data_IF_335058293003
#
_entry.id   IF_335058293003
#
_cell.length_a   1.000
_cell.length_b   1.000
_cell.length_c   1.000
_cell.angle_alpha   90.00
_cell.angle_beta   90.00
_cell.angle_gamma   90.00
#
_symmetry.space_group_name_H-M   'P 1'
#
loop_
_entity.id
_entity.type
_entity.pdbx_description
1 polymer ?
#
# COMPACT_ATOMS: atom_id res chain seq x y z
N UNK A 1 -53.17 47.13 4.67
CA UNK A 1 -52.70 45.96 5.46
C UNK A 1 -51.92 45.39 4.22
N UNK A 2 -51.72 45.95 3.41
CA UNK A 2 -50.43 45.19 1.93
C UNK A 2 -49.11 44.58 1.78
N UNK A 3 -48.65 44.96 3.23
CA UNK A 3 -47.28 44.82 3.16
C UNK A 3 -46.62 43.31 3.56
N UNK A 4 -48.00 42.68 4.38
CA UNK A 4 -47.65 40.86 4.98
C UNK A 4 -47.74 39.93 4.29
N UNK A 5 -48.70 40.55 2.80
CA UNK A 5 -49.12 39.15 2.01
C UNK A 5 -47.96 39.31 1.10
N UNK A 6 -47.03 40.36 0.58
CA UNK A 6 -45.65 40.35 -0.53
C UNK A 6 -44.21 39.87 0.19
N UNK A 7 -44.52 39.87 1.47
CA UNK A 7 -43.26 39.73 2.29
C UNK A 7 -43.76 37.88 2.30
N UNK A 8 -44.30 37.64 2.84
CA UNK A 8 -44.62 36.33 2.32
C UNK A 8 -44.54 35.87 1.36
N UNK A 9 -44.85 35.76 0.61
CA UNK A 9 -44.70 35.78 -0.89
C UNK A 9 -43.25 35.93 -1.37
N UNK A 10 -42.44 36.79 -0.99
CA UNK A 10 -40.39 36.88 -1.15
C UNK A 10 -40.38 35.83 -0.55
N UNK A 11 -40.60 35.05 0.53
CA UNK A 11 -40.08 34.47 1.62
C UNK A 11 -40.22 32.54 0.92
N UNK A 12 -41.20 32.69 0.48
CA UNK A 12 -41.90 31.22 -0.51
C UNK A 12 -40.92 31.18 -1.66
N UNK A 13 -40.96 32.60 -2.33
CA UNK A 13 -40.33 32.79 -3.49
C UNK A 13 -38.41 31.97 -3.03
N UNK A 14 -38.51 32.88 -1.87
CA UNK A 14 -36.72 32.67 -1.86
C UNK A 14 -36.29 31.27 -1.17
N UNK A 15 -37.60 30.57 -0.34
CA UNK A 15 -37.23 29.44 -0.13
C UNK A 15 -37.14 27.81 -1.57
N UNK A 16 -38.64 28.72 -2.39
CA UNK A 16 -38.61 27.40 -3.28
C UNK A 16 -37.05 27.85 -3.81
N UNK A 17 -36.40 28.81 -4.55
CA UNK A 17 -35.26 29.04 -5.10
C UNK A 17 -34.02 28.30 -4.87
N UNK A 18 -33.81 28.18 -3.30
CA UNK A 18 -32.79 27.63 -2.67
C UNK A 18 -33.29 26.69 -2.41
N UNK A 19 -34.28 25.72 -2.41
CA UNK A 19 -34.42 23.99 -2.57
C UNK A 19 -34.02 23.59 -4.04
N UNK A 20 -34.73 24.65 -5.12
CA UNK A 20 -34.58 24.39 -6.25
C UNK A 20 -32.72 23.76 -6.27
N UNK A 21 -31.74 25.58 -5.72
CA UNK A 21 -30.14 24.97 -6.13
C UNK A 21 -29.55 23.87 -5.38
N UNK A 22 -30.59 24.09 -4.03
CA UNK A 22 -29.60 22.90 -3.11
C UNK A 22 -29.87 21.22 -3.67
N UNK A 23 -30.87 21.16 -4.20
CA UNK A 23 -31.78 19.57 -5.44
C UNK A 23 -30.46 20.03 -6.48
N UNK A 24 -30.25 20.80 -7.43
CA UNK A 24 -29.59 21.02 -8.80
C UNK A 24 -28.27 20.39 -8.52
N UNK A 25 -27.88 20.83 -7.28
CA UNK A 25 -26.41 20.24 -7.26
C UNK A 25 -26.64 18.91 -6.35
N UNK A 26 -27.09 18.72 -5.51
CA UNK A 26 -26.67 17.68 -4.79
C UNK A 26 -27.58 16.39 -5.01
N UNK A 27 -28.43 16.00 -6.15
CA UNK A 27 -28.64 15.04 -6.93
C UNK A 27 -27.74 14.54 -7.77
N UNK A 28 -27.42 15.54 -8.79
CA UNK A 28 -26.15 14.82 -9.77
C UNK A 28 -25.21 14.45 -9.02
N UNK A 29 -24.73 15.10 -7.71
CA UNK A 29 -23.50 14.81 -6.81
C UNK A 29 -24.25 13.60 -6.49
N UNK A 30 -24.86 13.19 -5.57
CA UNK A 30 -25.53 11.79 -5.24
C UNK A 30 -25.82 10.68 -6.16
N UNK A 31 -25.84 11.33 -7.05
CA UNK A 31 -25.98 10.19 -8.42
C UNK A 31 -24.86 9.73 -8.77
N UNK A 32 -23.31 10.52 -8.25
CA UNK A 32 -22.28 10.04 -9.19
C UNK A 32 -21.75 9.54 -8.12
N UNK A 33 -21.79 9.58 -6.97
CA UNK A 33 -20.92 9.17 -5.63
C UNK A 33 -21.82 8.14 -5.28
N UNK A 34 -22.64 7.11 -5.20
CA UNK A 34 -23.87 6.44 -4.70
C UNK A 34 -23.00 5.02 -5.17
N UNK A 35 -22.61 4.93 -6.57
CA UNK A 35 -22.08 3.68 -6.96
C UNK A 35 -21.30 3.04 -5.94
N UNK A 36 -20.12 4.38 -5.40
CA UNK A 36 -18.90 4.30 -4.74
C UNK A 36 -19.40 4.14 -3.34
N UNK A 37 -20.29 4.21 -2.79
CA UNK A 37 -20.58 4.22 -1.27
C UNK A 37 -20.25 3.61 -0.41
N UNK A 38 -19.59 2.03 -1.25
CA UNK A 38 -19.52 0.88 -0.48
C UNK A 38 -17.86 0.35 -0.81
N UNK A 39 -17.67 0.90 -1.30
CA UNK A 39 -16.03 0.63 -2.26
C UNK A 39 -15.22 1.58 -1.24
N UNK A 40 -14.07 0.66 -1.01
CA UNK A 40 -13.42 0.73 0.25
C UNK A 40 -11.39 0.66 -0.38
N UNK A 41 -11.37 1.44 -0.82
CA UNK A 41 -10.05 1.68 -0.79
C UNK A 41 -8.78 1.08 0.16
N UNK A 42 -7.95 0.09 -0.12
CA UNK A 42 -7.06 -0.03 0.79
C UNK A 42 -7.56 -1.24 1.82
N UNK A 43 -8.90 -1.39 1.52
CA UNK A 43 -9.63 -2.60 2.64
C UNK A 43 -8.66 -3.65 2.77
N UNK A 44 -8.15 -4.03 3.96
CA UNK A 44 -7.04 -5.59 4.26
C UNK A 44 -5.98 -4.98 4.20
N UNK A 45 -5.70 -4.08 3.89
CA UNK A 45 -4.45 -3.11 3.98
C UNK A 45 -3.28 -3.73 5.45
N UNK A 46 -4.32 -3.42 6.44
CA UNK A 46 -3.74 -3.70 8.64
C UNK A 46 -3.53 -5.15 8.12
N UNK A 47 -4.59 -5.57 7.67
CA UNK A 47 -4.19 -7.35 8.14
C UNK A 47 -3.11 -7.48 7.26
N UNK A 48 -3.29 -7.59 5.89
CA UNK A 48 -1.88 -7.79 4.78
C UNK A 48 -0.17 -7.35 5.61
N UNK A 49 -0.33 -6.17 6.07
CA UNK A 49 0.39 -5.65 7.45
C UNK A 49 1.08 -6.76 8.13
N UNK A 50 0.04 -7.03 8.83
CA UNK A 50 -0.13 -8.21 10.10
C UNK A 50 0.47 -9.20 9.61
N UNK A 51 0.30 -9.77 8.87
CA UNK A 51 0.34 -11.23 8.57
C UNK A 51 1.81 -10.91 7.46
N UNK A 52 2.23 -10.02 6.95
CA UNK A 52 3.52 -9.85 6.66
C UNK A 52 4.52 -9.87 7.67
N UNK A 53 3.66 -9.06 8.98
CA UNK A 53 4.77 -8.73 10.25
C UNK A 53 4.94 -9.80 11.19
N UNK A 54 4.16 -11.18 10.79
CA UNK A 54 4.17 -11.94 11.26
C UNK A 54 5.47 -13.26 10.83
N UNK A 55 5.89 -13.06 9.98
CA UNK A 55 6.84 -14.13 9.32
C UNK A 55 8.26 -13.68 9.89
N UNK A 56 8.47 -12.15 10.73
CA UNK A 56 9.45 -12.21 11.06
C UNK A 56 9.79 -12.77 12.73
N UNK A 57 10.85 -12.80 13.04
CA UNK A 57 11.35 -12.88 14.63
C UNK A 57 12.12 -11.93 15.66
N UNK A 58 11.99 -11.86 16.53
CA UNK A 58 12.94 -10.92 17.56
C UNK A 58 14.47 -11.38 17.10
N UNK A 59 15.30 -10.13 16.54
CA UNK A 59 16.57 -10.15 16.59
C UNK A 59 16.94 -10.30 14.84
N UNK A 60 15.52 -10.61 14.42
CA UNK A 60 15.24 -10.06 12.82
C UNK A 60 15.95 -8.92 12.00
N UNK A 61 16.62 -8.94 10.83
CA UNK A 61 17.23 -7.78 10.51
C UNK A 61 16.62 -7.92 8.90
N UNK A 62 15.76 -7.14 7.94
CA UNK A 62 15.26 -7.34 6.83
C UNK A 62 16.18 -6.24 5.29
N UNK A 63 16.63 -7.01 4.39
CA UNK A 63 17.09 -6.11 3.81
C UNK A 63 15.50 -6.42 2.31
N UNK A 64 15.38 -5.49 1.76
CA UNK A 64 14.48 -5.30 0.77
C UNK A 64 15.32 -5.30 -0.62
N UNK A 65 15.31 -6.29 -1.53
CA UNK A 65 16.54 -6.69 -2.76
C UNK A 65 16.01 -5.90 -3.94
N UNK A 66 14.27 -5.95 -4.04
CA UNK A 66 14.20 -5.24 -5.34
C UNK A 66 13.48 -3.78 -4.80
N UNK A 67 12.97 -3.09 -5.95
CA UNK A 67 12.24 -1.64 -5.93
C UNK A 67 11.14 -1.57 -5.25
N UNK A 68 10.21 -2.90 -5.54
CA UNK A 68 8.89 -3.11 -5.16
C UNK A 68 9.09 -3.13 -3.35
N UNK A 69 9.72 -4.08 -3.00
CA UNK A 69 10.18 -4.27 -1.92
C UNK A 69 10.44 -3.35 -0.65
N UNK A 70 11.21 -2.13 -1.49
CA UNK A 70 11.95 -0.99 -0.54
C UNK A 70 10.99 0.00 -0.70
N UNK A 71 10.22 0.24 -1.69
CA UNK A 71 8.80 1.00 -1.35
C UNK A 71 7.73 0.96 -0.75
N UNK A 72 7.43 -0.52 -0.93
CA UNK A 72 6.30 -0.82 -0.18
C UNK A 72 6.56 -1.41 1.47
N UNK A 73 7.58 -1.87 1.64
CA UNK A 73 7.76 -2.94 2.86
C UNK A 73 8.65 -2.38 3.89
N UNK A 74 10.04 -2.07 3.25
CA UNK A 74 10.83 -1.08 4.17
C UNK A 74 10.37 0.20 5.65
N UNK A 75 8.90 0.80 5.13
CA UNK A 75 8.51 1.16 6.32
C UNK A 75 8.00 0.74 6.90
N UNK A 76 6.94 -0.44 6.40
CA UNK A 76 6.09 -1.38 7.40
C UNK A 76 6.85 -2.05 8.32
N UNK A 77 7.70 -2.42 7.44
CA UNK A 77 8.91 -3.73 8.54
C UNK A 77 9.38 -2.87 9.62
N UNK A 78 10.07 -1.43 9.55
CA UNK A 78 10.29 -1.05 10.85
C UNK A 78 9.06 -0.23 11.91
N UNK A 79 8.22 0.54 11.02
CA UNK A 79 6.89 0.99 11.72
C UNK A 79 6.37 0.16 12.51
N UNK A 80 5.91 -0.74 11.95
CA UNK A 80 4.64 -1.83 12.26
C UNK A 80 5.02 -2.99 12.93
N UNK A 81 6.15 -3.62 11.90
CA UNK A 81 6.26 -5.22 12.75
C UNK A 81 8.06 -4.87 14.37
N UNK A 82 8.59 -3.72 13.83
CA UNK A 82 9.65 -3.39 14.72
C UNK A 82 10.96 -3.77 14.51
N UNK A 83 11.06 -4.47 13.21
CA UNK A 83 12.05 -5.54 12.78
C UNK A 83 13.19 -4.04 12.16
N UNK A 84 14.14 -3.57 12.13
CA UNK A 84 15.28 -3.23 11.38
C UNK A 84 15.34 -3.31 10.01
N UNK A 85 15.15 -2.52 9.32
CA UNK A 85 15.10 -2.76 7.60
C UNK A 85 16.03 -1.76 6.51
N UNK A 86 16.87 -2.32 5.89
CA UNK A 86 17.56 -1.69 5.03
C UNK A 86 16.61 -1.37 3.74
N UNK A 87 17.27 -0.84 3.55
CA UNK A 87 16.77 -0.31 1.90
C UNK A 87 18.24 -0.67 0.84
N UNK A 88 17.76 -1.77 -0.14
CA UNK A 88 19.19 -1.45 -1.44
C UNK A 88 18.73 -0.33 -1.89
N UNK A 89 20.07 0.65 -2.48
CA UNK A 89 20.11 1.92 -3.70
C UNK A 89 19.71 1.44 -4.66
N UNK A 90 19.27 2.57 -5.54
CA UNK A 90 19.23 2.04 -7.06
C UNK A 90 20.27 1.29 -8.19
N UNK A 91 21.49 1.97 -7.25
CA UNK A 91 22.64 1.33 -8.50
C UNK A 91 22.98 0.29 -7.34
N UNK A 92 23.08 -0.32 -6.36
CA UNK A 92 23.28 -1.66 -6.02
C UNK A 92 22.32 -2.39 -6.03
N UNK A 93 21.02 -2.33 -6.62
CA UNK A 93 19.69 -3.12 -7.26
C UNK A 93 19.95 -4.14 -8.25
N UNK A 94 20.39 -2.87 -9.07
CA UNK A 94 20.75 -3.30 -10.78
C UNK A 94 21.88 -4.30 -10.96
N UNK A 95 22.78 -4.39 -9.82
CA UNK A 95 23.79 -5.78 -9.93
C UNK A 95 23.49 -6.77 -8.75
N UNK A 96 22.87 -7.77 -9.45
CA UNK A 96 22.73 -8.97 -8.70
C UNK A 96 23.69 -9.63 -7.48
N UNK A 97 25.06 -9.58 -8.39
CA UNK A 97 26.32 -10.21 -7.69
C UNK A 97 26.91 -8.84 -6.50
N UNK A 98 26.11 -7.73 -6.61
CA UNK A 98 26.78 -6.97 -5.58
C UNK A 98 25.86 -6.59 -4.16
N UNK A 99 24.19 -6.38 -4.77
CA UNK A 99 23.68 -6.66 -3.99
C UNK A 99 23.67 -8.24 -2.76
N UNK A 100 24.41 -9.11 -3.64
CA UNK A 100 24.73 -10.49 -3.12
C UNK A 100 25.59 -10.04 -1.76
N UNK A 101 26.85 -9.78 -2.74
CA UNK A 101 28.46 -9.10 -1.67
C UNK A 101 27.63 -8.33 -0.70
N UNK A 102 26.85 -7.24 -0.65
CA UNK A 102 26.39 -6.50 0.06
C UNK A 102 25.79 -7.58 1.48
N UNK A 103 24.67 -7.83 1.03
CA UNK A 103 24.22 -8.67 1.58
C UNK A 103 24.53 -9.76 2.38
N UNK A 104 25.48 -10.35 1.94
CA UNK A 104 26.76 -11.55 3.00
C UNK A 104 27.29 -10.69 3.79
N UNK A 105 28.39 -9.93 3.77
CA UNK A 105 28.93 -8.50 4.03
C UNK A 105 27.78 -8.11 6.00
N UNK A 106 26.35 -7.73 5.32
CA UNK A 106 25.52 -7.41 6.41
C UNK A 106 24.84 -8.37 6.94
N UNK A 107 24.62 -9.70 6.23
CA UNK A 107 24.70 -11.51 7.26
C UNK A 107 25.81 -11.41 8.34
N UNK A 108 27.07 -11.61 8.04
CA UNK A 108 27.95 -11.50 8.74
C UNK A 108 27.84 -10.46 10.06
N UNK A 109 27.54 -9.62 9.81
CA UNK A 109 27.35 -8.26 11.11
C UNK A 109 26.17 -8.71 11.79
N UNK A 110 25.26 -9.01 11.35
CA UNK A 110 24.13 -8.90 11.87
C UNK A 110 23.95 -10.83 12.76
N UNK A 111 24.58 -11.15 12.56
CA UNK A 111 25.26 -12.88 12.92
C UNK A 111 25.84 -12.79 14.24
N UNK A 112 27.06 -11.62 13.71
CA UNK A 112 28.25 -11.47 14.71
C UNK A 112 27.12 -10.79 15.81
N UNK A 113 26.10 -10.79 15.99
CA UNK A 113 25.19 -10.03 16.99
C UNK A 113 23.82 -10.77 17.32
N UNK A 114 23.86 -12.24 17.05
CA UNK A 114 23.16 -12.97 17.24
C UNK A 114 21.70 -12.53 16.50
N UNK A 115 21.49 -12.15 15.66
CA UNK A 115 20.68 -12.02 14.84
C UNK A 115 20.52 -12.67 13.58
N UNK A 116 19.34 -12.40 12.70
CA UNK A 116 19.53 -12.79 11.71
C UNK A 116 18.73 -12.65 10.02
N UNK A 117 19.85 -12.24 8.99
CA UNK A 117 19.23 -11.09 7.77
C UNK A 117 18.41 -12.40 7.08
N UNK A 118 17.22 -11.64 6.78
CA UNK A 118 16.09 -12.12 5.98
C UNK A 118 16.07 -10.83 4.58
N UNK A 119 15.95 -11.70 3.69
CA UNK A 119 15.54 -11.15 2.13
C UNK A 119 14.47 -10.78 2.04
N UNK A 120 13.60 -9.93 1.61
CA UNK A 120 12.31 -9.39 1.17
C UNK A 120 12.09 -8.52 0.22
N UNK A 121 11.66 -9.72 -1.35
CA UNK A 121 11.00 -9.20 -2.51
C UNK A 121 9.50 -9.26 -2.66
N UNK A 122 9.60 -8.54 -3.33
CA UNK A 122 7.90 -8.34 -3.42
C UNK A 122 7.72 -8.00 -5.06
N UNK A 123 8.54 -7.80 -6.25
CA UNK A 123 8.57 -7.51 -7.56
C UNK A 123 8.15 -9.03 -7.83
N UNK A 124 9.05 -9.95 -8.06
CA UNK A 124 8.81 -11.60 -8.03
C UNK A 124 10.31 -12.41 -7.22
N UNK A 125 9.38 -13.56 -7.13
CA UNK A 125 10.08 -14.38 -6.70
C UNK A 125 12.04 -15.01 -7.23
N UNK A 126 11.93 -14.91 -8.77
CA UNK A 126 13.04 -14.64 -9.18
C UNK A 126 14.36 -13.86 -8.72
N UNK A 127 14.21 -12.58 -7.99
CA UNK A 127 14.67 -11.67 -7.70
C UNK A 127 15.60 -12.56 -6.48
N UNK A 128 15.16 -13.07 -5.62
CA UNK A 128 15.34 -13.98 -4.51
C UNK A 128 16.78 -15.38 -4.91
N UNK A 129 16.08 -16.02 -5.97
CA UNK A 129 16.69 -16.94 -6.70
C UNK A 129 18.19 -16.63 -7.63
N UNK A 130 18.16 -15.90 -8.13
CA UNK A 130 19.29 -14.84 -8.68
C UNK A 130 20.10 -14.55 -8.06
N UNK A 131 20.37 -13.84 -6.53
CA UNK A 131 20.89 -13.13 -5.51
C UNK A 131 21.73 -15.54 -4.85
N UNK A 132 20.90 -16.55 -4.93
CA UNK A 132 20.98 -17.74 -4.78
C UNK A 132 20.36 -17.78 -3.00
N UNK A 133 19.23 -17.43 -2.83
CA UNK A 133 18.50 -17.14 -1.62
C UNK A 133 17.94 -18.66 -1.16
N UNK A 134 18.27 -19.20 0.15
CA UNK A 134 17.69 -20.38 0.48
C UNK A 134 16.22 -19.88 1.20
N UNK A 135 16.10 -21.35 1.39
CA UNK A 135 14.04 -20.98 2.04
C UNK A 135 13.24 -19.96 1.94
N UNK A 136 13.20 -20.27 0.08
CA UNK A 136 12.75 -18.64 -0.23
C UNK A 136 11.04 -19.45 0.14
N UNK A 137 10.51 -19.30 0.62
CA UNK A 137 8.66 -18.87 0.99
C UNK A 137 7.97 -17.18 0.62
N UNK A 138 6.91 -17.95 0.13
CA UNK A 138 5.92 -17.11 0.31
C UNK A 138 5.38 -16.56 1.70
N UNK A 139 5.57 -15.27 2.06
CA UNK A 139 4.83 -14.68 3.57
C UNK A 139 3.55 -13.81 3.85
N UNK A 140 3.25 -13.27 2.31
CA UNK A 140 1.81 -12.80 1.77
C UNK A 140 1.73 -13.32 0.55
N UNK A 141 0.17 -13.20 -0.02
CA UNK A 141 -0.24 -13.60 -0.95
C UNK A 141 -1.59 -12.93 -1.00
N UNK A 142 -2.26 -11.63 -0.88
CA UNK A 142 -3.32 -11.44 -0.85
C UNK A 142 -3.90 -10.21 -2.12
N UNK A 143 -4.95 -9.84 -2.64
CA UNK A 143 -5.71 -8.98 -2.93
C UNK A 143 -6.17 -7.95 -2.37
N UNK A 144 -6.04 -6.56 -2.30
CA UNK A 144 -6.65 -5.84 -1.77
C UNK A 144 -6.95 -4.86 -3.22
N UNK A 145 -8.05 -3.75 -2.94
CA UNK A 145 -8.62 -2.96 -3.61
C UNK A 145 -7.81 -1.58 -3.69
N UNK A 146 -7.46 -1.17 -4.66
CA UNK A 146 -6.81 0.52 -5.05
C UNK A 146 -7.43 1.24 -5.58
N UNK A 147 -7.14 2.78 -5.29
CA UNK A 147 -7.48 3.98 -5.84
C UNK A 147 -7.02 3.73 -7.59
N UNK A 148 -8.22 4.08 -8.94
CA UNK A 148 -7.86 3.57 -10.00
C UNK A 148 -6.65 4.51 -10.67
N UNK A 149 -5.35 3.80 -10.74
CA UNK A 149 -4.38 4.46 -11.50
C UNK A 149 -4.26 5.38 -12.81
N UNK A 150 -5.15 4.48 -13.56
CA UNK A 150 -5.24 5.04 -15.49
C UNK A 150 -6.75 5.73 -15.05
N UNK A 151 -6.25 7.20 -14.79
CA UNK A 151 -7.63 8.87 -15.08
C UNK A 151 -7.73 9.44 -16.06
N UNK A 152 -7.93 8.28 -17.67
CA UNK A 152 -8.05 9.03 -18.45
C UNK A 152 -9.09 8.95 -19.09
N UNK A 153 -10.18 8.42 -18.32
CA UNK A 153 -11.55 8.47 -18.47
C UNK A 153 -12.07 8.26 -16.51
N UNK A 154 -13.55 8.74 -16.43
CA UNK A 154 -14.23 9.07 -15.00
C UNK A 154 -13.69 7.25 -14.66
N UNK A 155 -12.89 6.95 -13.47
CA UNK A 155 -13.36 5.63 -12.76
C UNK A 155 -14.70 5.26 -12.49
N UNK A 156 -14.95 4.10 -12.93
CA UNK A 156 -16.28 3.50 -12.53
C UNK A 156 -16.11 2.08 -11.44
N UNK A 157 -14.93 1.64 -11.35
CA UNK A 157 -14.45 0.43 -9.57
C UNK A 157 -13.66 0.65 -9.12
N UNK A 158 -12.83 0.45 -8.11
CA UNK A 158 -11.55 0.09 -7.60
C UNK A 158 -10.66 -0.94 -8.75
N UNK A 159 -9.56 -0.65 -8.94
CA UNK A 159 -8.51 -1.15 -9.04
C UNK A 159 -8.20 -2.60 -8.67
N UNK A 160 -7.90 -3.82 -8.60
CA UNK A 160 -7.52 -5.02 -7.98
C UNK A 160 -5.64 -4.86 -8.00
N UNK A 161 -5.14 -4.77 -6.63
CA UNK A 161 -4.00 -4.48 -6.15
C UNK A 161 -3.22 -5.74 -5.79
N UNK A 162 -2.44 -6.70 -6.36
CA UNK A 162 -1.98 -7.96 -6.00
C UNK A 162 -0.48 -7.65 -5.00
N UNK A 163 -1.08 -7.91 -3.82
CA UNK A 163 0.49 -7.55 -2.57
C UNK A 163 0.97 -9.04 -2.80
N UNK A 164 2.02 -9.60 -3.34
CA UNK A 164 2.91 -11.03 -2.86
C UNK A 164 4.11 -10.35 -2.45
N UNK A 165 4.49 -11.19 -1.25
CA UNK A 165 5.49 -11.08 -0.28
C UNK A 165 6.72 -12.29 -0.40
N UNK A 166 7.69 -12.33 -0.62
CA UNK A 166 8.32 -13.62 -0.57
C UNK A 166 9.62 -13.08 0.51
N UNK A 167 10.11 -14.15 1.17
CA UNK A 167 11.53 -13.94 1.85
C UNK A 167 12.64 -15.12 1.66
N UNK A 168 13.55 -14.87 2.30
CA UNK A 168 14.59 -15.87 1.81
C UNK A 168 15.86 -15.67 2.52
N UNK A 169 16.07 -16.32 2.84
CA UNK A 169 17.76 -16.23 3.44
C UNK A 169 19.17 -15.99 2.59
N UNK A 170 20.05 -15.41 2.91
CA UNK A 170 21.29 -15.09 2.29
C UNK A 170 22.32 -16.91 2.32
N UNK A 171 22.65 -17.24 0.88
CA UNK A 171 23.18 -18.28 0.61
C UNK A 171 24.63 -18.05 1.32
N UNK A 172 24.89 -19.52 2.19
CA UNK A 172 25.93 -19.79 3.34
C UNK A 172 27.13 -20.30 1.88
#
# INVERSE_FOLDING_TARGET
MPGRARQRWGRVAAGGALVALLAATAVPTGLATWPHHDERVEAGGLAAAEAYCDAFEPGDVVLAVDDWAVNHWTQVTRGMCGVPSVATTGRLRDDPEQVLAAARRLDERVRARGGQLVLVAHREPATLRDLGATDVRTVLDTVIMEDPHVLTERPEELDPLRLVVWTGHVPR
#
